data_IF_866973097353
#
_entry.id   IF_866973097353
#
_cell.length_a   1.000
_cell.length_b   1.000
_cell.length_c   1.000
_cell.angle_alpha   90.00
_cell.angle_beta   90.00
_cell.angle_gamma   90.00
#
_symmetry.space_group_name_H-M   'P 1'
#
loop_
_entity.id
_entity.type
_entity.pdbx_description
1 polymer ?
#
# COMPACT_ATOMS: atom_id res chain seq x y z
N UNK A 1 -47.60 56.23 3.01
CA UNK A 1 -47.16 55.52 3.66
C UNK A 1 -47.55 54.44 2.76
N UNK A 2 -46.56 53.88 1.78
CA UNK A 2 -46.57 53.03 0.71
C UNK A 2 -45.27 51.51 0.80
N UNK A 3 -45.57 50.87 1.33
CA UNK A 3 -44.21 49.87 1.53
C UNK A 3 -43.62 49.14 0.07
N UNK A 4 -42.81 49.09 0.26
CA UNK A 4 -41.73 48.31 -1.19
C UNK A 4 -41.77 46.83 -0.50
N UNK A 5 -42.04 45.91 -1.12
CA UNK A 5 -41.43 44.46 -1.36
C UNK A 5 -40.13 43.85 -1.61
N UNK A 6 -39.45 43.77 -1.44
CA UNK A 6 -38.12 42.97 -1.71
C UNK A 6 -38.09 42.04 -2.80
N UNK A 7 -37.30 42.28 -3.57
CA UNK A 7 -36.70 41.64 -4.88
C UNK A 7 -35.84 40.40 -4.17
N UNK A 8 -36.47 39.26 -3.78
CA UNK A 8 -36.11 37.71 -3.41
C UNK A 8 -35.75 37.37 -4.37
N UNK A 9 -34.24 37.16 -5.25
CA UNK A 9 -33.73 36.45 -6.52
C UNK A 9 -34.09 34.69 -6.18
N UNK A 10 -34.97 34.60 -6.89
CA UNK A 10 -35.35 33.09 -8.05
C UNK A 10 -34.92 32.89 -8.63
N UNK A 11 -33.63 32.15 -8.67
CA UNK A 11 -32.63 31.35 -9.12
C UNK A 11 -33.71 30.22 -9.72
N UNK A 12 -34.14 30.40 -10.66
CA UNK A 12 -34.95 29.03 -11.28
C UNK A 12 -34.30 27.31 -11.29
N UNK A 13 -34.71 26.60 -10.34
CA UNK A 13 -34.32 25.49 -11.10
C UNK A 13 -34.35 25.26 -12.20
N UNK A 14 -35.13 25.75 -13.39
CA UNK A 14 -34.86 25.45 -14.41
C UNK A 14 -33.09 25.94 -15.18
N UNK A 15 -32.71 26.59 -14.45
CA UNK A 15 -31.05 26.90 -15.45
C UNK A 15 -30.43 25.75 -14.68
N UNK A 16 -30.72 25.35 -13.71
CA UNK A 16 -29.63 24.37 -13.07
C UNK A 16 -29.67 22.50 -14.47
N UNK A 17 -30.64 22.57 -14.76
CA UNK A 17 -30.67 21.20 -15.70
C UNK A 17 -30.22 21.74 -17.18
N UNK A 18 -30.22 22.51 -17.72
CA UNK A 18 -29.24 23.41 -18.76
C UNK A 18 -27.56 22.91 -18.48
N UNK A 19 -27.19 22.47 -17.58
CA UNK A 19 -25.57 22.39 -17.55
C UNK A 19 -25.87 21.16 -18.51
N UNK A 20 -25.03 20.87 -19.44
CA UNK A 20 -24.65 19.59 -20.02
C UNK A 20 -23.52 18.91 -18.67
N UNK A 21 -24.33 17.82 -18.59
CA UNK A 21 -23.13 17.05 -17.82
C UNK A 21 -21.70 16.98 -18.03
N UNK A 22 -21.18 16.89 -17.14
CA UNK A 22 -19.80 17.10 -17.39
C UNK A 22 -19.19 16.02 -18.74
N UNK A 23 -18.81 16.14 -19.57
CA UNK A 23 -18.62 15.84 -20.51
C UNK A 23 -17.61 14.30 -20.72
N UNK A 24 -18.16 13.36 -21.04
CA UNK A 24 -18.25 11.83 -20.59
C UNK A 24 -16.72 11.70 -21.32
N UNK A 25 -15.96 11.95 -22.24
CA UNK A 25 -14.63 11.99 -22.97
C UNK A 25 -13.68 13.03 -22.08
N UNK A 26 -13.88 14.26 -21.34
CA UNK A 26 -12.72 14.32 -20.56
C UNK A 26 -12.33 13.93 -19.54
N UNK A 27 -12.70 12.70 -18.47
CA UNK A 27 -13.13 12.09 -17.55
C UNK A 27 -12.00 10.96 -17.83
N UNK A 28 -12.46 10.32 -18.72
CA UNK A 28 -11.79 9.11 -19.77
C UNK A 28 -10.51 9.55 -20.42
N UNK A 29 -10.09 10.77 -20.63
CA UNK A 29 -8.52 11.11 -21.18
C UNK A 29 -8.27 11.24 -19.84
N UNK A 30 -8.73 12.09 -18.85
CA UNK A 30 -8.09 12.16 -17.57
C UNK A 30 -7.71 11.03 -16.69
N UNK A 31 -8.28 10.06 -16.80
CA UNK A 31 -8.06 8.61 -16.05
C UNK A 31 -6.83 7.94 -16.88
N UNK A 32 -7.01 8.09 -18.71
CA UNK A 32 -6.15 7.69 -18.80
C UNK A 32 -4.75 8.07 -18.99
N UNK A 33 -4.45 9.70 -18.74
CA UNK A 33 -3.18 10.43 -18.29
C UNK A 33 -2.58 9.93 -17.13
N UNK A 34 -3.46 9.81 -15.87
CA UNK A 34 -3.53 8.85 -14.62
C UNK A 34 -2.75 7.69 -14.48
N UNK A 35 -3.27 6.69 -15.61
CA UNK A 35 -3.11 5.32 -15.59
C UNK A 35 -1.50 5.55 -15.97
N UNK A 36 -1.45 6.09 -17.29
CA UNK A 36 -0.15 6.42 -18.10
C UNK A 36 0.90 7.19 -17.11
N UNK A 37 0.31 7.94 -16.46
CA UNK A 37 1.35 8.73 -15.25
C UNK A 37 1.50 7.75 -14.25
N UNK A 38 1.17 7.00 -13.50
CA UNK A 38 1.40 5.70 -12.73
C UNK A 38 2.29 4.58 -13.50
N UNK A 39 1.77 4.28 -14.32
CA UNK A 39 2.81 3.18 -14.91
C UNK A 39 4.54 4.11 -14.82
N UNK A 40 4.37 4.83 -15.55
CA UNK A 40 5.56 5.97 -15.79
C UNK A 40 6.08 6.09 -15.28
N UNK A 41 6.16 6.27 -14.04
CA UNK A 41 6.37 6.26 -11.72
C UNK A 41 7.07 5.20 -11.89
N UNK A 42 6.00 3.99 -11.95
CA UNK A 42 6.78 2.60 -11.69
C UNK A 42 8.00 2.29 -12.62
N UNK A 43 8.04 2.83 -13.79
CA UNK A 43 8.90 2.31 -14.64
C UNK A 43 10.20 3.51 -14.04
N UNK A 44 10.61 4.45 -14.03
CA UNK A 44 11.10 5.12 -13.47
C UNK A 44 11.61 4.79 -12.42
N UNK A 45 10.92 4.23 -11.00
CA UNK A 45 11.68 3.72 -10.02
C UNK A 45 12.23 2.62 -10.22
N UNK A 46 11.77 1.57 -11.27
CA UNK A 46 12.28 0.57 -11.33
C UNK A 46 13.90 0.68 -12.00
N UNK A 47 13.93 1.16 -13.04
CA UNK A 47 14.72 1.77 -13.71
C UNK A 47 16.06 1.94 -12.72
N UNK A 48 15.35 3.43 -11.87
CA UNK A 48 16.19 4.09 -10.49
C UNK A 48 16.73 2.96 -9.76
N UNK A 49 16.09 1.84 -10.04
CA UNK A 49 16.55 0.62 -8.71
C UNK A 49 17.13 0.10 -9.72
N UNK A 50 17.46 -0.71 -10.87
CA UNK A 50 18.26 -1.22 -11.37
C UNK A 50 19.49 -0.58 -11.94
N UNK A 51 20.12 0.63 -12.12
CA UNK A 51 20.75 1.34 -11.76
C UNK A 51 21.69 1.82 -10.67
N UNK A 52 20.69 1.26 -9.46
CA UNK A 52 21.54 1.07 -8.31
C UNK A 52 22.38 -0.22 -8.17
N UNK A 53 21.36 -0.86 -8.51
CA UNK A 53 22.32 -2.39 -8.34
C UNK A 53 23.29 -2.38 -9.27
N UNK A 54 23.31 -2.23 -10.50
CA UNK A 54 24.44 -1.98 -11.83
C UNK A 54 25.70 -1.26 -11.04
N UNK A 55 25.67 0.06 -9.77
CA UNK A 55 26.41 0.91 -9.53
C UNK A 55 27.53 -0.10 -8.82
N UNK A 56 27.08 -0.90 -7.87
CA UNK A 56 27.61 -2.15 -7.31
C UNK A 56 28.73 -3.04 -8.02
N UNK A 57 28.58 -3.54 -9.21
CA UNK A 57 29.18 -3.67 -10.29
C UNK A 57 30.05 -2.57 -11.07
N UNK A 58 30.04 -1.61 -11.32
CA UNK A 58 31.36 -0.72 -11.47
C UNK A 58 30.61 -0.05 -12.98
N UNK A 59 29.53 0.24 -13.39
CA UNK A 59 29.17 0.19 -15.21
C UNK A 59 28.67 1.42 -15.30
N UNK A 60 28.12 2.16 -13.99
CA UNK A 60 27.41 3.36 -14.53
C UNK A 60 27.67 4.84 -13.56
N UNK A 61 27.16 6.17 -13.41
CA UNK A 61 27.44 6.98 -13.02
C UNK A 61 26.49 7.41 -12.00
N UNK A 62 26.99 7.63 -10.88
CA UNK A 62 26.28 8.04 -9.63
C UNK A 62 24.83 8.83 -9.46
N UNK A 63 25.31 9.63 -10.27
CA UNK A 63 24.40 10.73 -10.04
C UNK A 63 22.88 10.17 -11.29
N UNK A 64 22.59 9.13 -12.37
CA UNK A 64 21.91 8.18 -12.31
C UNK A 64 20.52 8.12 -11.64
N UNK A 65 21.28 7.44 -10.92
CA UNK A 65 20.34 6.84 -10.18
C UNK A 65 19.11 7.58 -9.07
N UNK A 66 20.28 8.93 -8.70
CA UNK A 66 19.41 9.86 -7.65
C UNK A 66 18.82 10.99 -8.72
N UNK A 67 19.27 10.83 -9.56
CA UNK A 67 18.21 12.27 -10.82
C UNK A 67 16.62 10.93 -11.34
N UNK A 68 17.15 9.96 -11.47
CA UNK A 68 16.00 9.06 -12.16
C UNK A 68 15.14 9.09 -10.57
N UNK A 69 15.57 8.83 -9.72
CA UNK A 69 14.63 8.79 -8.83
C UNK A 69 13.63 10.11 -7.70
N UNK A 70 14.62 11.05 -8.19
CA UNK A 70 13.81 12.30 -7.92
C UNK A 70 12.77 12.93 -9.21
N UNK A 71 13.12 12.51 -10.72
CA UNK A 71 12.39 12.61 -11.51
C UNK A 71 11.12 11.96 -11.51
N UNK A 72 11.26 10.54 -11.07
CA UNK A 72 10.08 9.58 -10.79
C UNK A 72 9.14 10.24 -9.45
N UNK A 73 9.73 10.70 -8.54
CA UNK A 73 8.90 11.46 -7.11
C UNK A 73 8.53 12.58 -7.50
N UNK A 74 8.75 13.60 -8.68
CA UNK A 74 8.55 14.44 -8.96
C UNK A 74 6.98 14.07 -9.45
N UNK A 75 7.23 13.44 -11.02
CA UNK A 75 6.03 12.88 -12.00
C UNK A 75 4.41 12.18 -10.65
N UNK A 76 5.30 11.87 -9.78
CA UNK A 76 4.40 10.70 -8.66
C UNK A 76 3.82 11.83 -8.18
N UNK A 77 4.20 13.12 -7.73
CA UNK A 77 3.94 14.25 -6.71
C UNK A 77 2.53 14.98 -7.25
N UNK A 78 2.84 15.21 -8.57
CA UNK A 78 1.88 15.63 -9.96
C UNK A 78 0.73 14.57 -10.19
N UNK A 79 0.94 13.46 -10.72
CA UNK A 79 0.12 12.53 -10.39
C UNK A 79 -1.35 12.70 -9.12
N UNK A 80 -0.36 12.46 -8.17
CA UNK A 80 -1.07 11.90 -6.80
C UNK A 80 -1.94 13.43 -6.62
N UNK A 81 -1.71 14.81 -6.60
CA UNK A 81 -1.67 16.10 -6.90
C UNK A 81 -3.06 16.38 -7.70
N UNK A 82 -3.23 15.79 -8.91
CA UNK A 82 -4.32 15.88 -9.76
C UNK A 82 -5.50 14.87 -9.12
N UNK A 83 -5.20 13.31 -9.18
CA UNK A 83 -6.04 12.06 -8.80
C UNK A 83 -6.44 12.97 -7.61
N UNK A 84 -6.02 13.09 -6.24
CA UNK A 84 -6.40 13.51 -4.71
C UNK A 84 -7.86 14.47 -4.87
N UNK A 85 -7.80 15.79 -5.38
CA UNK A 85 -9.11 16.53 -5.65
C UNK A 85 -9.38 16.24 -6.97
N UNK A 86 -9.84 15.70 -7.79
CA UNK A 86 -10.28 15.60 -9.19
C UNK A 86 -10.82 14.60 -9.09
N UNK A 87 -10.55 13.15 -8.79
CA UNK A 87 -10.55 12.01 -9.39
C UNK A 87 -11.05 10.68 -8.26
N UNK A 88 -10.74 11.21 -6.98
CA UNK A 88 -10.42 10.79 -5.45
C UNK A 88 -12.68 10.16 -5.40
N UNK A 89 -12.52 9.26 -5.66
CA UNK A 89 -14.33 9.02 -5.37
C UNK A 89 -14.26 8.11 -3.77
N UNK A 90 -14.69 8.73 -3.00
CA UNK A 90 -14.42 7.76 -1.33
C UNK A 90 -15.67 7.07 -1.92
N UNK A 91 -15.59 5.91 -0.82
CA UNK A 91 -14.78 5.02 -0.29
C UNK A 91 -13.98 4.09 -1.52
N UNK A 92 -14.21 4.07 -2.83
CA UNK A 92 -13.94 3.21 -3.68
C UNK A 92 -12.55 3.22 -4.11
N UNK A 93 -11.72 4.83 -4.23
CA UNK A 93 -10.78 4.53 -4.64
C UNK A 93 -9.79 4.66 -3.51
N UNK A 94 -10.39 4.16 -2.18
CA UNK A 94 -9.56 4.41 -1.06
C UNK A 94 -7.87 4.26 -0.90
N UNK A 95 -8.36 2.58 -1.07
CA UNK A 95 -7.22 1.77 -1.22
C UNK A 95 -5.72 1.82 -1.89
N UNK A 96 -6.67 2.15 -3.24
CA UNK A 96 -5.43 2.77 -4.43
C UNK A 96 -4.74 3.81 -4.01
N UNK A 97 -5.73 5.12 -3.56
CA UNK A 97 -4.88 6.30 -2.86
C UNK A 97 -4.10 5.74 -1.99
N UNK A 98 -4.47 5.46 -1.04
CA UNK A 98 -3.54 5.25 0.37
C UNK A 98 -2.39 4.02 -0.09
N UNK A 99 -2.45 3.30 -0.44
CA UNK A 99 -1.08 2.37 -1.09
C UNK A 99 -0.25 3.33 -2.24
N UNK A 100 -1.02 4.66 -3.39
CA UNK A 100 -0.03 5.33 -3.74
C UNK A 100 0.35 6.11 -2.69
N UNK A 101 -0.10 6.89 -1.88
CA UNK A 101 0.10 7.96 -0.84
C UNK A 101 1.37 7.01 -0.40
N UNK A 102 1.42 6.42 0.14
CA UNK A 102 2.08 5.11 0.89
C UNK A 102 3.67 5.11 0.19
N UNK A 103 3.60 4.97 -1.21
CA UNK A 103 4.64 4.60 -1.96
C UNK A 103 5.64 5.92 -2.00
N UNK A 104 4.67 6.69 -2.05
CA UNK A 104 5.61 8.49 -2.56
C UNK A 104 6.14 8.62 -1.03
N UNK A 105 6.06 8.20 0.42
CA UNK A 105 6.00 8.53 1.36
C UNK A 105 7.64 7.86 1.56
N UNK A 106 7.33 6.31 1.38
CA UNK A 106 8.68 5.79 1.12
C UNK A 106 10.07 6.22 1.01
N UNK A 107 9.51 6.98 -0.78
CA UNK A 107 10.69 7.40 -1.48
C UNK A 107 11.03 8.54 -0.93
N UNK A 108 9.85 9.43 -0.41
CA UNK A 108 10.23 10.90 0.02
C UNK A 108 11.41 10.36 1.23
N UNK A 109 10.94 9.74 2.38
CA UNK A 109 11.56 9.39 3.32
C UNK A 109 13.34 8.98 2.59
N UNK A 110 13.79 8.03 1.36
CA UNK A 110 15.05 7.68 0.99
C UNK A 110 15.36 9.03 0.34
N UNK A 111 14.75 9.71 -0.34
CA UNK A 111 15.07 11.57 -0.45
C UNK A 111 15.71 12.37 0.64
N UNK A 112 15.08 12.47 1.62
CA UNK A 112 15.38 13.19 2.83
C UNK A 112 16.03 12.73 3.61
N UNK A 113 16.31 11.47 4.14
CA UNK A 113 17.34 10.87 4.97
C UNK A 113 18.69 11.46 5.07
N UNK A 114 19.12 11.81 6.00
CA UNK A 114 20.77 12.18 5.95
C UNK A 114 21.69 10.77 5.74
N UNK A 115 22.68 10.78 4.72
CA UNK A 115 23.34 9.87 4.87
C UNK A 115 24.17 8.86 5.65
N UNK A 116 23.79 9.56 6.80
CA UNK A 116 24.21 8.34 8.36
C UNK A 116 23.24 7.87 8.64
N UNK A 117 21.71 7.85 8.21
CA UNK A 117 20.38 6.88 8.30
C UNK A 117 20.70 6.30 7.30
N UNK A 118 21.39 6.39 6.33
CA UNK A 118 21.14 5.29 5.19
C UNK A 118 21.62 4.24 5.28
N UNK A 119 22.81 3.97 6.34
CA UNK A 119 23.10 2.73 6.60
C UNK A 119 22.01 1.72 7.72
N UNK A 120 21.25 2.55 8.44
CA UNK A 120 20.43 2.06 9.60
C UNK A 120 19.38 1.23 8.63
N UNK A 121 18.64 1.92 7.79
CA UNK A 121 17.53 1.68 6.63
C UNK A 121 18.16 1.11 5.43
N UNK A 122 18.57 0.04 5.14
CA UNK A 122 18.98 -0.47 3.65
C UNK A 122 17.92 -0.11 3.02
N UNK A 123 18.23 1.53 2.18
CA UNK A 123 17.26 1.93 1.05
C UNK A 123 16.88 0.57 -0.08
N UNK A 124 17.49 0.14 -0.54
CA UNK A 124 17.42 -1.06 -1.45
C UNK A 124 15.88 -1.38 -0.86
N UNK A 125 15.93 -1.98 -0.23
CA UNK A 125 14.89 -2.49 0.40
C UNK A 125 13.62 -1.88 0.19
N UNK A 126 13.90 -0.58 0.88
CA UNK A 126 12.85 0.43 1.47
C UNK A 126 12.28 1.00 -0.26
N UNK A 127 13.20 0.87 -1.05
CA UNK A 127 12.42 1.19 -2.61
C UNK A 127 12.08 0.29 -3.21
N UNK A 128 12.20 -1.41 -3.39
CA UNK A 128 11.61 -2.51 -3.36
C UNK A 128 10.21 -2.43 -2.68
N UNK A 129 9.93 -2.15 -1.42
CA UNK A 129 8.75 -1.97 -0.84
C UNK A 129 7.90 -0.79 -1.69
N UNK A 130 8.45 0.21 -1.26
CA UNK A 130 7.77 1.40 -2.40
C UNK A 130 7.03 1.25 -4.13
N UNK A 131 8.27 0.48 -4.31
CA UNK A 131 7.74 0.00 -6.25
C UNK A 131 6.59 -0.86 -6.33
N UNK A 132 6.38 -2.08 -5.10
CA UNK A 132 5.55 -3.00 -5.18
C UNK A 132 4.26 -2.28 -4.47
N UNK A 133 4.37 -1.85 -3.63
CA UNK A 133 3.12 -0.81 -3.04
C UNK A 133 2.28 0.17 -4.50
N UNK A 134 3.17 0.62 -5.19
CA UNK A 134 3.04 1.44 -6.38
C UNK A 134 2.48 0.55 -7.28
N UNK A 135 3.32 -0.66 -7.45
CA UNK A 135 2.69 -1.18 -8.41
C UNK A 135 0.96 -1.96 -7.78
N UNK A 136 0.81 -2.63 -7.28
CA UNK A 136 -0.42 -2.88 -6.73
C UNK A 136 -1.59 -1.59 -6.61
N UNK A 137 -1.05 -0.50 -6.32
CA UNK A 137 -2.05 0.79 -6.86
C UNK A 137 -2.44 0.87 -7.96
N UNK A 138 -1.79 0.96 -8.99
CA UNK A 138 -1.58 1.00 -10.40
C UNK A 138 -2.49 0.03 -10.78
N UNK A 139 -1.77 -1.60 -10.20
CA UNK A 139 -3.05 -2.59 -11.07
C UNK A 139 -4.74 -2.11 -10.62
N UNK A 140 -4.76 -2.19 -9.13
CA UNK A 140 -6.00 -1.93 -8.27
C UNK A 140 -7.06 -0.77 -9.66
N UNK A 141 -5.85 0.46 -9.62
CA UNK A 141 -6.66 1.76 -10.39
C UNK A 141 -6.62 1.23 -11.97
N UNK A 142 -6.69 0.08 -12.73
CA UNK A 142 -7.00 -0.34 -13.99
C UNK A 142 -7.83 -1.09 -14.12
N UNK A 143 -8.61 -1.63 -13.15
CA UNK A 143 -9.56 -2.69 -12.13
C UNK A 143 -10.67 -2.06 -11.79
N UNK A 144 -11.88 -2.23 -12.83
CA UNK A 144 -12.92 -1.62 -12.32
C UNK A 144 -13.86 -2.96 -12.05
N UNK A 145 -13.44 -2.93 -10.52
CA UNK A 145 -13.85 -3.51 -9.51
C UNK A 145 -15.63 -3.39 -9.70
N UNK A 146 -16.71 -5.06 -10.25
CA UNK A 146 -17.97 -4.36 -9.80
C UNK A 146 -18.63 -4.63 -8.82
N UNK A 147 -17.95 -4.94 -8.13
CA UNK A 147 -18.66 -5.19 -6.19
C UNK A 147 -18.49 -4.05 -5.85
N UNK A 148 -18.56 -2.92 -5.70
CA UNK A 148 -18.56 -1.22 -4.80
C UNK A 148 -19.55 -1.37 -5.29
N UNK A 149 -20.45 -1.00 -6.70
CA UNK A 149 -21.60 -0.35 -6.84
C UNK A 149 -22.75 -0.88 -6.28
N UNK A 150 -22.78 -1.55 -5.41
CA UNK A 150 -24.05 -1.93 -5.18
C UNK A 150 -25.10 -1.96 -3.75
N UNK A 151 -24.18 -0.89 -2.89
CA UNK A 151 -25.14 -0.22 -1.81
C UNK A 151 -25.28 1.10 -1.62
N UNK A 152 -26.40 1.59 -2.50
CA UNK A 152 -26.87 2.98 -2.71
C UNK A 152 -27.95 3.23 -1.77
N UNK A 153 -27.92 2.57 -0.85
CA UNK A 153 -29.15 3.13 0.65
C UNK A 153 -28.82 3.07 2.07
N UNK A 154 -27.46 2.82 2.15
CA UNK A 154 -27.36 2.71 3.48
C UNK A 154 -26.38 4.06 4.52
N UNK A 155 -26.54 4.26 5.76
CA UNK A 155 -26.03 5.57 6.48
C UNK A 155 -24.96 6.02 6.21
N UNK A 156 -24.25 7.08 6.84
CA UNK A 156 -23.11 7.93 7.11
C UNK A 156 -22.42 6.76 7.68
N UNK A 157 -23.22 5.62 8.65
CA UNK A 157 -22.09 4.90 9.43
C UNK A 157 -21.78 3.66 8.85
N UNK A 158 -22.53 2.97 7.45
CA UNK A 158 -21.75 2.21 7.11
C UNK A 158 -20.67 2.85 6.07
N UNK A 159 -20.49 3.84 5.61
CA UNK A 159 -19.32 4.12 4.62
C UNK A 159 -18.23 4.56 5.59
N UNK A 160 -18.24 4.79 7.10
CA UNK A 160 -17.42 5.20 8.26
C UNK A 160 -16.77 3.86 8.65
N UNK A 161 -17.65 3.09 8.55
CA UNK A 161 -16.82 1.34 8.83
C UNK A 161 -16.17 0.99 7.87
N UNK A 162 -17.06 1.22 6.50
CA UNK A 162 -16.40 0.15 4.97
C UNK A 162 -15.03 1.10 4.92
N UNK A 163 -14.83 2.39 5.52
CA UNK A 163 -13.54 3.20 5.20
C UNK A 163 -12.30 3.03 6.23
N UNK A 164 -13.11 2.21 7.60
CA UNK A 164 -12.08 1.52 8.28
C UNK A 164 -11.56 0.14 7.98
N UNK A 165 -12.42 -0.65 7.68
CA UNK A 165 -11.92 -1.68 7.43
C UNK A 165 -11.27 -1.66 6.34
N UNK A 166 -11.27 -0.63 4.76
CA UNK A 166 -10.25 -0.57 4.12
C UNK A 166 -8.85 0.03 4.61
N UNK A 167 -9.11 1.27 5.55
CA UNK A 167 -7.91 1.14 6.25
C UNK A 167 -6.92 0.53 7.66
N UNK A 168 -7.88 -0.23 7.83
CA UNK A 168 -7.49 -1.83 8.76
C UNK A 168 -6.29 -2.42 7.93
N UNK A 169 -7.16 -2.95 6.88
CA UNK A 169 -6.28 -3.75 6.11
C UNK A 169 -5.38 -3.23 4.90
N UNK A 170 -5.19 -2.25 4.39
CA UNK A 170 -4.35 -1.53 3.39
C UNK A 170 -3.01 -0.98 4.93
N UNK A 171 -3.19 -0.76 6.44
CA UNK A 171 -2.40 -0.43 7.47
C UNK A 171 -1.91 -1.55 7.44
N UNK A 172 -2.59 -2.78 8.01
CA UNK A 172 -2.10 -3.74 8.52
C UNK A 172 -0.82 -4.54 7.24
N UNK A 173 -1.49 -4.22 5.74
CA UNK A 173 -1.03 -4.47 5.16
C UNK A 173 0.99 -3.93 4.93
N UNK A 174 1.00 -2.71 5.00
CA UNK A 174 1.77 -1.88 4.53
C UNK A 174 2.93 -2.02 6.52
N UNK A 175 2.26 -2.15 7.10
CA UNK A 175 3.39 -3.00 8.28
C UNK A 175 3.80 -4.56 8.25
N UNK A 176 3.34 -5.70 7.70
CA UNK A 176 3.56 -6.24 7.92
C UNK A 176 4.92 -6.30 6.73
N UNK A 177 4.78 -5.67 5.55
CA UNK A 177 5.63 -5.56 4.99
C UNK A 177 6.78 -5.11 5.40
N UNK A 178 6.63 -4.03 5.94
CA UNK A 178 7.46 -3.56 7.44
C UNK A 178 8.73 -4.55 7.86
N UNK A 179 7.67 -5.50 8.47
CA UNK A 179 8.15 -6.98 9.62
C UNK A 179 9.11 -7.41 8.44
N UNK A 180 8.61 -7.96 7.25
CA UNK A 180 9.16 -8.72 6.60
C UNK A 180 10.59 -7.79 5.88
N UNK A 181 10.46 -6.45 5.72
CA UNK A 181 12.10 -5.94 5.15
C UNK A 181 12.57 -5.79 6.52
N UNK A 182 12.34 -6.32 7.81
CA UNK A 182 13.39 -5.33 8.63
C UNK A 182 13.74 -6.82 9.00
N UNK A 183 12.61 -8.40 8.83
CA UNK A 183 13.65 -9.46 9.02
C UNK A 183 14.44 -9.96 7.95
N UNK A 184 14.22 -9.71 6.76
CA UNK A 184 15.14 -9.96 5.57
C UNK A 184 16.31 -9.07 5.50
N UNK A 185 16.54 -8.04 6.18
CA UNK A 185 17.78 -7.07 6.44
C UNK A 185 18.26 -7.51 7.90
N UNK A 186 17.58 -8.14 8.73
CA UNK A 186 18.27 -9.00 9.62
C UNK A 186 18.62 -10.44 9.28
N UNK A 187 18.22 -11.28 8.28
CA UNK A 187 19.01 -12.44 7.84
C UNK A 187 20.51 -11.90 6.69
N UNK A 188 20.08 -11.03 6.31
CA UNK A 188 21.38 -10.59 5.64
C UNK A 188 22.50 -9.93 6.33
N UNK A 189 22.37 -9.36 7.59
CA UNK A 189 23.48 -8.34 8.05
C UNK A 189 23.69 -9.64 9.01
N UNK A 190 22.99 -11.16 9.52
CA UNK A 190 23.28 -12.20 10.22
C UNK A 190 24.44 -12.84 9.25
N UNK A 191 24.38 -13.11 7.72
CA UNK A 191 25.20 -13.62 7.09
C UNK A 191 26.52 -12.95 6.92
N UNK A 192 26.25 -11.73 6.61
CA UNK A 192 27.44 -10.96 6.40
C UNK A 192 28.64 -10.93 8.29
N UNK A 193 27.86 -10.89 9.14
CA UNK A 193 28.62 -11.18 10.54
C UNK A 193 29.29 -12.72 10.42
N UNK A 194 28.68 -13.70 10.07
CA UNK A 194 29.07 -15.05 9.73
C UNK A 194 30.10 -15.76 8.62
N UNK A 195 29.97 -14.51 7.99
CA UNK A 195 31.20 -14.58 6.41
C UNK A 195 32.54 -14.10 6.83
N UNK A 196 32.57 -13.23 8.43
CA UNK A 196 34.08 -12.43 8.74
C UNK A 196 34.47 -11.20 8.16
N UNK A 197 33.48 -11.24 6.58
CA UNK A 197 34.07 -9.89 6.55
C UNK A 197 33.74 -8.50 7.29
N UNK A 198 34.77 -8.39 8.18
CA UNK A 198 34.75 -6.92 9.49
C UNK A 198 35.23 -5.68 8.17
N UNK A 199 34.53 -5.57 6.92
CA UNK A 199 34.09 -4.31 6.27
C UNK A 199 33.97 -2.69 7.26
N UNK A 200 34.31 -1.76 7.02
CA UNK A 200 34.15 -0.41 8.27
C UNK A 200 32.93 0.20 8.20
N UNK A 201 31.60 -0.58 7.17
CA UNK A 201 30.50 -0.36 6.71
C UNK A 201 29.79 -1.03 8.05
N UNK A 202 30.11 -2.20 8.84
CA UNK A 202 29.59 -2.95 10.01
C UNK A 202 29.73 -1.60 11.45
N UNK A 203 30.32 -1.17 11.40
CA UNK A 203 30.32 0.35 12.58
C UNK A 203 29.38 1.17 12.45
N UNK A 204 28.56 1.16 11.59
CA UNK A 204 26.89 2.09 11.30
C UNK A 204 25.67 1.46 11.48
N UNK A 205 25.58 -0.13 11.30
CA UNK A 205 24.45 -0.76 11.57
C UNK A 205 23.76 -0.66 12.42
N UNK A 206 22.41 -0.75 13.23
CA UNK A 206 21.83 -0.37 14.16
C UNK A 206 22.36 -2.00 14.65
N UNK A 207 22.38 -2.37 16.11
CA UNK A 207 23.00 -3.86 16.51
C UNK A 207 21.59 -4.43 16.07
N UNK A 208 21.43 -6.31 15.34
CA UNK A 208 20.90 -6.88 15.26
C UNK A 208 19.43 -7.16 16.00
N UNK A 209 19.34 -6.86 17.21
CA UNK A 209 18.54 -6.58 18.46
C UNK A 209 17.71 -5.36 18.18
N UNK A 210 17.85 -4.26 17.44
CA UNK A 210 17.17 -3.29 16.80
C UNK A 210 16.15 -3.28 15.59
N UNK A 211 16.80 -4.37 14.92
CA UNK A 211 15.78 -4.81 13.64
C UNK A 211 14.88 -5.72 14.15
N UNK A 212 14.90 -7.00 14.55
CA UNK A 212 14.02 -7.70 15.45
C UNK A 212 13.11 -6.79 16.18
N UNK A 213 13.27 -5.83 16.96
CA UNK A 213 12.48 -5.15 17.55
C UNK A 213 11.32 -3.85 16.94
N UNK A 214 12.09 -3.36 15.74
CA UNK A 214 11.18 -2.83 14.70
C UNK A 214 10.58 -4.16 14.42
N UNK A 215 11.14 -5.14 13.73
CA UNK A 215 9.79 -6.03 12.81
C UNK A 215 9.16 -6.57 13.91
N UNK A 216 9.59 -6.76 15.20
CA UNK A 216 8.32 -7.22 16.18
C UNK A 216 7.28 -6.28 16.73
N UNK A 217 7.40 -4.90 16.30
CA UNK A 217 6.67 -3.74 16.75
C UNK A 217 5.76 -3.89 15.23
N UNK A 218 6.11 -3.86 14.32
CA UNK A 218 5.55 -4.00 13.09
C UNK A 218 4.58 -5.02 13.15
N UNK A 219 5.00 -6.25 13.35
CA UNK A 219 3.91 -7.09 13.69
C UNK A 219 3.03 -7.29 14.37
N UNK A 220 3.20 -6.87 16.08
CA UNK A 220 2.33 -6.37 16.59
C UNK A 220 1.33 -5.43 16.01
N UNK A 221 1.69 -4.08 15.42
CA UNK A 221 0.98 -3.07 15.00
C UNK A 221 -0.33 -3.76 13.97
N UNK A 222 0.62 -4.28 13.03
CA UNK A 222 0.11 -5.18 11.97
C UNK A 222 -1.22 -6.13 12.22
N UNK A 223 -0.67 -6.79 13.21
CA UNK A 223 -1.63 -7.45 13.39
C UNK A 223 -2.86 -7.26 14.05
N UNK A 224 -3.02 -6.29 15.05
CA UNK A 224 -3.65 -5.39 15.32
C UNK A 224 -4.56 -4.47 14.39
N UNK A 225 -4.15 -4.24 13.41
CA UNK A 225 -4.85 -3.34 12.28
C UNK A 225 -5.48 -4.70 11.22
N UNK A 226 -5.00 -5.21 10.78
CA UNK A 226 -5.28 -6.98 10.73
C UNK A 226 -6.79 -7.54 11.38
N UNK A 227 -6.78 -7.32 12.42
CA UNK A 227 -7.57 -8.22 13.55
C UNK A 227 -9.05 -6.74 13.38
N UNK A 228 -8.83 -5.63 13.31
CA UNK A 228 -9.81 -4.61 13.24
C UNK A 228 -10.55 -4.72 11.83
N UNK A 229 -9.65 -5.02 10.86
CA UNK A 229 -10.44 -4.79 9.32
C UNK A 229 -10.86 -6.24 9.64
N UNK A 230 -10.75 -7.53 9.66
CA UNK A 230 -11.54 -8.34 9.57
C UNK A 230 -12.85 -8.45 10.61
N UNK A 231 -12.47 -7.68 11.63
CA UNK A 231 -13.63 -7.74 12.52
C UNK A 231 -14.57 -6.33 11.73
N UNK A 232 -14.20 -5.05 11.39
CA UNK A 232 -15.32 -4.72 10.47
C UNK A 232 -15.87 -5.36 9.57
N UNK A 233 -14.97 -6.01 8.51
CA UNK A 233 -15.59 -7.02 7.54
C UNK A 233 -16.74 -7.92 7.80
N UNK A 234 -16.44 -8.33 8.92
CA UNK A 234 -17.72 -9.32 9.17
C UNK A 234 -18.85 -8.45 10.03
N UNK A 235 -18.82 -7.40 10.39
CA UNK A 235 -19.56 -6.42 10.75
C UNK A 235 -20.73 -5.85 9.50
N UNK A 236 -19.71 -5.56 8.44
CA UNK A 236 -20.23 -4.81 7.14
C UNK A 236 -21.17 -5.81 6.57
N UNK A 237 -20.61 -7.05 6.41
CA UNK A 237 -21.02 -8.52 5.59
C UNK A 237 -21.50 -9.06 6.46
N UNK A 238 -22.67 -9.84 5.77
CA UNK A 238 -23.43 -10.80 6.14
C UNK A 238 -22.60 -12.16 5.99
N UNK A 239 -21.01 -12.26 6.21
CA UNK A 239 -19.66 -13.16 6.30
C UNK A 239 -19.82 -14.30 7.25
N UNK A 240 -21.46 -14.67 7.61
CA UNK A 240 -21.63 -15.18 8.62
C UNK A 240 -23.09 -16.16 8.05
N UNK A 241 -23.57 -15.81 7.11
CA UNK A 241 -24.32 -16.70 6.35
C UNK A 241 -24.63 -17.74 5.68
N UNK A 242 -25.54 -18.82 5.99
CA UNK A 242 -24.94 -20.27 6.62
C UNK A 242 -24.38 -21.14 4.90
N UNK A 243 -23.11 -21.26 4.58
CA UNK A 243 -22.58 -22.11 4.20
C UNK A 243 -21.33 -21.85 3.12
N UNK A 244 -21.33 -20.18 2.52
CA UNK A 244 -20.35 -20.14 2.05
C UNK A 244 -19.24 -19.39 2.34
N UNK A 245 -17.89 -20.16 2.98
CA UNK A 245 -17.15 -19.04 3.34
C UNK A 245 -16.63 -18.50 2.42
N UNK A 246 -16.40 -17.43 1.65
CA UNK A 246 -15.69 -16.66 0.68
C UNK A 246 -14.56 -16.91 0.50
N UNK A 247 -14.02 -17.37 -0.52
CA UNK A 247 -12.19 -17.38 -0.60
C UNK A 247 -11.44 -16.60 0.04
N UNK A 248 -12.24 -15.00 -0.26
CA UNK A 248 -11.71 -13.72 0.36
C UNK A 248 -11.28 -14.22 2.02
N UNK A 249 -12.43 -14.09 2.48
CA UNK A 249 -12.61 -14.47 4.08
C UNK A 249 -11.32 -15.55 4.45
N UNK A 250 -11.35 -16.70 3.75
CA UNK A 250 -10.32 -17.52 4.13
C UNK A 250 -9.35 -17.32 4.38
N UNK A 251 -8.34 -16.83 3.13
CA UNK A 251 -7.33 -16.13 3.20
C UNK A 251 -6.58 -14.88 4.60
N UNK A 252 -7.48 -14.24 4.71
CA UNK A 252 -7.12 -12.80 5.24
C UNK A 252 -7.24 -14.25 7.04
N UNK A 253 -7.94 -14.77 7.28
CA UNK A 253 -8.35 -16.23 8.86
C UNK A 253 -6.84 -16.54 8.65
N UNK A 254 -6.42 -17.21 6.87
CA UNK A 254 -5.28 -17.60 6.87
C UNK A 254 -3.63 -16.74 7.70
N UNK A 255 -3.83 -15.87 6.90
CA UNK A 255 -2.98 -14.97 7.10
C UNK A 255 -2.83 -13.95 8.39
N UNK A 256 -4.05 -14.14 9.28
CA UNK A 256 -4.10 -13.85 10.31
C UNK A 256 -3.58 -14.90 11.50
N UNK A 257 -4.28 -16.02 11.29
CA UNK A 257 -3.76 -17.25 11.91
C UNK A 257 -1.81 -17.27 11.69
N UNK A 258 -1.15 -17.26 10.56
CA UNK A 258 -0.20 -17.26 10.35
C UNK A 258 0.73 -16.46 11.18
N UNK A 259 0.41 -15.09 11.34
CA UNK A 259 1.03 -13.93 12.39
C UNK A 259 0.86 -14.08 13.68
N UNK A 260 -0.84 -14.80 13.91
CA UNK A 260 -1.17 -15.33 15.46
C UNK A 260 0.00 -16.08 16.02
N UNK A 261 0.20 -17.67 15.19
CA UNK A 261 1.45 -18.23 15.61
C UNK A 261 3.06 -17.72 16.08
N UNK A 262 3.22 -16.79 15.07
CA UNK A 262 4.36 -16.36 14.86
C UNK A 262 4.51 -15.32 16.53
N UNK A 263 3.61 -14.44 16.40
CA UNK A 263 3.77 -13.46 17.63
C UNK A 263 3.33 -14.35 18.92
N UNK A 264 2.62 -15.58 19.22
CA UNK A 264 2.83 -16.78 20.11
C UNK A 264 3.74 -16.83 20.63
N UNK A 265 4.50 -17.31 19.09
CA UNK A 265 6.04 -18.78 19.27
C UNK A 265 6.90 -16.98 19.93
N UNK A 266 7.08 -16.09 19.88
CA UNK A 266 8.37 -14.77 19.93
C UNK A 266 7.64 -14.54 21.67
N UNK A 267 6.36 -14.75 22.31
CA UNK A 267 6.43 -14.26 23.47
C UNK A 267 7.03 -15.40 24.28
N UNK A 268 7.47 -17.17 23.83
CA UNK A 268 7.33 -18.22 24.26
C UNK A 268 8.94 -18.18 24.32
N UNK A 269 9.45 -17.95 22.99
CA UNK A 269 11.15 -18.22 23.02
C UNK A 269 12.20 -16.92 23.01
N UNK A 270 12.61 -16.28 24.26
CA UNK A 270 13.87 -15.53 23.95
C UNK A 270 15.19 -16.11 23.47
N UNK A 271 16.15 -15.97 22.29
CA UNK A 271 16.41 -14.51 21.82
C UNK A 271 16.11 -14.94 20.23
N UNK A 272 16.72 -13.86 19.40
CA UNK A 272 16.46 -13.74 17.87
C UNK A 272 17.65 -14.92 17.26
N UNK A 273 16.53 -15.94 17.08
CA UNK A 273 17.73 -16.94 15.59
C UNK A 273 16.90 -16.68 14.35
N UNK A 274 17.95 -17.21 13.74
CA UNK A 274 17.66 -17.10 12.22
C UNK A 274 16.31 -17.46 11.86
N UNK A 275 16.14 -18.80 12.46
CA UNK A 275 14.15 -18.65 11.95
C UNK A 275 13.24 -18.07 12.37
N UNK A 276 13.37 -16.88 13.66
CA UNK A 276 12.58 -16.28 13.64
C UNK A 276 12.23 -15.26 12.91
N UNK A 277 13.28 -14.72 11.96
CA UNK A 277 13.46 -13.81 10.92
C UNK A 277 12.61 -14.20 9.67
N UNK A 278 12.96 -15.87 9.54
CA UNK A 278 12.20 -16.15 8.52
C UNK A 278 10.35 -15.87 8.36
N UNK A 279 10.32 -16.44 9.35
CA UNK A 279 8.09 -16.66 9.42
C UNK A 279 7.48 -15.34 9.41
N UNK A 280 8.17 -13.72 9.39
CA UNK A 280 7.59 -13.18 8.76
C UNK A 280 7.32 -12.44 6.99
N UNK A 281 8.85 -13.48 6.89
CA UNK A 281 8.77 -13.58 5.64
C UNK A 281 8.05 -14.14 4.98
N UNK A 282 7.75 -15.33 5.57
CA UNK A 282 6.82 -16.76 4.92
C UNK A 282 5.52 -15.86 5.03
N UNK A 283 5.02 -15.55 5.93
CA UNK A 283 3.81 -14.98 6.14
C UNK A 283 3.19 -13.46 5.21
N UNK A 284 4.51 -13.22 4.86
CA UNK A 284 4.33 -11.98 3.34
C UNK A 284 3.85 -12.48 2.58
N UNK A 285 4.96 -13.55 1.81
CA UNK A 285 4.53 -14.28 0.58
C UNK A 285 3.21 -15.18 0.82
N UNK A 286 2.89 -15.69 1.49
CA UNK A 286 1.72 -16.65 1.55
C UNK A 286 0.33 -14.90 1.44
N UNK A 287 0.54 -13.85 1.97
CA UNK A 287 0.25 -12.60 2.11
C UNK A 287 -0.36 -12.33 0.02
N UNK A 288 1.03 -11.96 -0.22
CA UNK A 288 1.14 -11.66 -2.01
C UNK A 288 0.91 -13.13 -2.81
N UNK A 289 0.84 -14.29 -2.27
CA UNK A 289 -0.22 -15.53 -3.26
C UNK A 289 -1.51 -15.31 -3.09
N UNK A 290 -1.73 -14.89 -1.69
CA UNK A 290 -3.74 -14.51 -1.59
C UNK A 290 -4.07 -13.06 -2.28
N UNK A 291 -3.50 -12.15 -2.43
CA UNK A 291 -3.41 -11.00 -3.28
C UNK A 291 -3.80 -11.34 -4.59
N UNK A 292 -2.76 -11.86 -4.94
CA UNK A 292 -2.90 -13.19 -7.16
C UNK A 292 -3.50 -13.60 -6.93
N UNK A 293 -3.93 -14.67 -6.03
CA UNK A 293 -5.57 -15.42 -6.54
C UNK A 293 -6.46 -14.28 -6.29
N UNK A 294 -6.70 -13.26 -5.30
CA UNK A 294 -8.05 -12.74 -5.26
C UNK A 294 -8.00 -11.79 -6.77
N UNK A 295 -7.09 -11.17 -7.40
CA UNK A 295 -7.03 -10.50 -8.82
C UNK A 295 -7.44 -11.39 -9.82
N UNK A 296 -6.83 -12.79 -10.02
CA UNK A 296 -6.87 -13.69 -10.51
C UNK A 296 -8.50 -14.06 -10.96
N UNK A 297 -9.00 -14.45 -9.25
CA UNK A 297 -10.51 -14.94 -9.58
C UNK A 297 -11.61 -13.26 -9.93
N UNK A 298 -10.82 -12.06 -9.59
CA UNK A 298 -11.27 -11.26 -9.98
C UNK A 298 -11.50 -11.22 -11.66
N UNK A 299 -10.39 -11.38 -12.38
CA UNK A 299 -10.44 -11.42 -13.47
C UNK A 299 -10.52 -12.69 -14.39
N UNK A 300 -11.26 -13.36 -13.66
CA UNK A 300 -12.24 -14.52 -14.64
C UNK A 300 -13.48 -14.25 -14.69
N UNK A 301 -14.50 -14.01 -16.23
CA UNK A 301 -15.67 -14.27 -16.04
C UNK A 301 -16.13 -15.41 -15.21
N UNK A 302 -17.50 -14.88 -14.51
CA UNK A 302 -18.28 -15.85 -13.74
C UNK A 302 -17.88 -17.28 -14.67
N UNK A 303 -17.50 -18.50 -14.45
CA UNK A 303 -18.51 -19.47 -14.80
C UNK A 303 -19.51 -19.61 -13.93
N UNK A 304 -20.91 -19.66 -14.43
CA UNK A 304 -22.00 -20.01 -13.18
C UNK A 304 -21.69 -21.58 -12.93
N UNK A 305 -21.89 -21.20 -11.23
CA UNK A 305 -22.10 -22.32 -10.56
C UNK A 305 -23.82 -22.52 -10.71
#
# INVERSE_FOLDING_TARGET
METYPKMRGRICHECRSRLPPPTFQSTSLMDAWVQAGGWGTLALYFLSWGAALTHHSQALPHWLDHQGLRVGWALHTVVLGLMLPLLSIWPASLAEDLLSVVAWGCVTLVLTIPQRLKALLNLVVVRVFAILLLGIAVVLSGSEIPGLQLLEHEHWLYHALLSLHIIGFVAGYILFGWACLASALFLYEERQLKAKLMQPVLKHFPALGTLDRISTHAIRLGFLMLTLGLVLGAVLGDGFSAGAVSGRLSFSVAIWFVYAVLLTHRQLEPPPGRWTAVWPILGFLCFLTALVMEIYHLSLPDIPQ
#
